data_IF_484055967645
#
_entry.id   IF_484055967645
#
_cell.length_a   1.000
_cell.length_b   1.000
_cell.length_c   1.000
_cell.angle_alpha   90.00
_cell.angle_beta   90.00
_cell.angle_gamma   90.00
#
_symmetry.space_group_name_H-M   'P 1'
#
loop_
_entity.id
_entity.type
_entity.pdbx_description
1 polymer ?
#
# COMPACT_ATOMS: atom_id res chain seq x y z
N UNK A 1 16.66 13.88 32.09
CA UNK A 1 16.61 12.22 33.39
C UNK A 1 16.21 11.28 32.57
N UNK A 2 17.08 10.29 32.30
CA UNK A 2 17.37 9.38 31.01
C UNK A 2 16.05 8.16 30.76
N UNK A 3 15.25 8.77 30.07
CA UNK A 3 14.00 7.22 30.29
C UNK A 3 14.72 6.15 29.35
N UNK A 4 15.24 5.01 29.89
CA UNK A 4 15.64 4.08 30.12
C UNK A 4 14.52 3.31 28.87
N UNK A 5 15.40 3.02 27.54
CA UNK A 5 14.86 1.79 26.47
C UNK A 5 14.72 0.84 26.96
N UNK A 6 13.64 -0.17 27.51
CA UNK A 6 13.25 -1.44 27.83
C UNK A 6 13.68 -1.75 26.05
N UNK A 7 14.78 -2.26 25.82
CA UNK A 7 15.11 -3.23 24.85
C UNK A 7 14.37 -4.34 24.80
N UNK A 8 13.56 -4.58 24.36
CA UNK A 8 12.50 -5.41 23.76
C UNK A 8 13.11 -7.07 23.80
N UNK A 9 12.74 -8.32 24.58
CA UNK A 9 13.48 -9.07 24.71
C UNK A 9 13.56 -9.88 23.57
N UNK A 10 14.73 -10.79 23.06
CA UNK A 10 15.39 -11.54 21.74
C UNK A 10 14.20 -11.89 21.52
N UNK A 11 13.56 -12.83 22.38
CA UNK A 11 13.05 -13.68 21.86
C UNK A 11 11.35 -13.56 21.49
N UNK A 12 10.72 -12.36 21.69
CA UNK A 12 9.73 -11.68 21.18
C UNK A 12 9.70 -10.86 19.86
N UNK A 13 11.04 -10.96 19.52
CA UNK A 13 11.59 -10.26 17.97
C UNK A 13 11.75 -11.61 17.25
N UNK A 14 11.67 -12.90 17.69
CA UNK A 14 11.86 -14.16 17.56
C UNK A 14 10.26 -14.85 16.91
N UNK A 15 9.05 -14.54 17.70
CA UNK A 15 8.38 -15.12 17.98
C UNK A 15 7.12 -14.26 16.83
N UNK A 16 7.39 -13.23 16.39
CA UNK A 16 6.36 -12.68 15.76
C UNK A 16 6.69 -12.98 13.94
N UNK A 17 7.59 -13.21 13.73
CA UNK A 17 8.73 -13.91 12.27
C UNK A 17 7.74 -14.95 12.08
N UNK A 18 7.86 -15.96 12.74
CA UNK A 18 6.85 -17.36 12.58
C UNK A 18 5.76 -17.64 12.43
N UNK A 19 4.90 -16.53 12.65
CA UNK A 19 3.61 -15.88 13.18
C UNK A 19 3.18 -15.24 12.01
N UNK A 20 3.99 -14.48 11.25
CA UNK A 20 3.74 -13.51 10.33
C UNK A 20 4.02 -14.90 8.77
N UNK A 21 5.00 -15.21 8.92
CA UNK A 21 5.56 -16.00 8.52
C UNK A 21 4.28 -17.41 7.89
N UNK A 22 3.51 -18.13 9.18
CA UNK A 22 2.62 -19.08 8.76
C UNK A 22 0.88 -18.50 8.38
N UNK A 23 0.88 -17.05 8.87
CA UNK A 23 -0.08 -16.39 8.30
C UNK A 23 -0.37 -16.36 6.50
N UNK A 24 1.15 -15.91 6.62
CA UNK A 24 1.58 -15.62 4.75
C UNK A 24 1.80 -16.61 4.30
N UNK A 25 2.10 -17.84 4.62
CA UNK A 25 2.06 -19.19 4.05
C UNK A 25 0.23 -19.27 3.66
N UNK A 26 -0.44 -19.41 5.18
CA UNK A 26 -1.74 -19.31 4.75
C UNK A 26 -2.13 -19.11 3.95
N UNK A 27 -1.90 -17.58 3.83
CA UNK A 27 -2.84 -17.00 2.90
C UNK A 27 -2.30 -17.10 1.53
N UNK A 28 -0.94 -17.46 1.21
CA UNK A 28 -0.67 -18.22 0.13
C UNK A 28 -1.39 -19.15 -0.95
N UNK A 29 -1.31 -20.26 0.64
CA UNK A 29 -1.58 -21.81 -0.09
C UNK A 29 -3.13 -22.94 0.27
N UNK A 30 -3.76 -21.35 1.18
CA UNK A 30 -5.37 -21.81 1.43
C UNK A 30 -6.36 -21.35 -0.01
N UNK A 31 -5.49 -20.54 -1.22
CA UNK A 31 -6.52 -20.56 -2.18
C UNK A 31 -6.31 -21.91 -3.00
N UNK A 32 -5.14 -22.70 -3.00
CA UNK A 32 -5.34 -23.59 -3.56
C UNK A 32 -5.63 -25.29 -3.49
N UNK A 33 -5.73 -25.00 -2.18
CA UNK A 33 -6.51 -26.31 -1.40
C UNK A 33 -7.72 -25.81 -1.31
N UNK A 34 -8.06 -24.81 -1.10
CA UNK A 34 -9.63 -24.63 -0.53
C UNK A 34 -11.02 -24.55 -1.90
N UNK A 35 -10.62 -24.71 -3.31
CA UNK A 35 -11.20 -24.18 -3.85
C UNK A 35 -12.09 -25.70 -4.40
N UNK A 36 -11.12 -26.48 -4.76
CA UNK A 36 -11.40 -28.08 -5.18
C UNK A 36 -11.62 -28.92 -3.62
N UNK A 37 -11.08 -28.94 -2.73
CA UNK A 37 -11.20 -29.51 -1.66
C UNK A 37 -12.51 -29.12 -0.97
N UNK A 38 -12.22 -27.78 -0.27
CA UNK A 38 -13.68 -27.04 0.10
C UNK A 38 -14.93 -27.33 -0.29
N UNK A 39 -15.28 -27.19 -1.80
CA UNK A 39 -16.26 -27.75 -2.54
C UNK A 39 -16.53 -29.02 -2.42
N UNK A 40 -15.47 -29.87 -2.44
CA UNK A 40 -16.02 -31.30 -2.16
C UNK A 40 -15.61 -31.95 -0.69
N UNK A 41 -15.35 -31.05 0.27
CA UNK A 41 -15.68 -31.05 1.55
C UNK A 41 -17.04 -30.22 2.21
N UNK A 42 -17.63 -29.73 1.46
CA UNK A 42 -19.40 -29.19 1.66
C UNK A 42 -18.71 -27.58 2.65
N UNK A 43 -17.80 -27.07 2.50
CA UNK A 43 -17.36 -26.18 3.63
C UNK A 43 -18.19 -24.91 2.82
N UNK A 44 -19.30 -24.02 2.94
CA UNK A 44 -19.73 -22.86 2.58
C UNK A 44 -19.01 -21.54 2.89
N UNK A 45 -18.25 -21.35 4.14
CA UNK A 45 -17.16 -20.39 4.32
C UNK A 45 -16.40 -20.23 3.95
N UNK A 46 -15.25 -21.46 2.56
CA UNK A 46 -14.32 -20.52 1.93
C UNK A 46 -14.97 -20.91 0.45
N UNK A 47 -15.99 -21.00 -0.11
CA UNK A 47 -16.32 -20.63 -1.65
C UNK A 47 -16.93 -19.63 -2.17
N UNK A 48 -17.02 -18.58 -1.16
CA UNK A 48 -17.16 -17.41 -1.56
C UNK A 48 -16.61 -16.33 -2.01
N UNK A 49 -17.23 -15.36 -3.16
CA UNK A 49 -16.72 -14.51 -3.25
C UNK A 49 -15.98 -13.63 -2.76
N UNK A 50 -17.04 -13.68 -1.19
CA UNK A 50 -16.96 -12.68 -0.18
C UNK A 50 -15.08 -12.64 0.05
N UNK A 51 -15.05 -13.62 0.27
CA UNK A 51 -13.78 -14.34 1.38
C UNK A 51 -12.58 -13.80 0.20
N UNK A 52 -12.19 -14.14 -0.87
CA UNK A 52 -11.51 -13.35 -1.76
C UNK A 52 -11.42 -11.58 -1.49
N UNK A 53 -12.81 -10.76 -1.71
CA UNK A 53 -13.11 -9.79 -1.44
C UNK A 53 -12.13 -8.99 -0.35
N UNK A 54 -12.39 -9.52 0.69
CA UNK A 54 -11.96 -9.06 1.94
C UNK A 54 -10.43 -9.29 2.03
N UNK A 55 -10.17 -10.50 2.05
CA UNK A 55 -8.77 -10.90 1.99
C UNK A 55 -7.97 -9.88 1.14
N UNK A 56 -8.41 -9.69 -0.76
CA UNK A 56 -7.51 -8.65 -1.48
C UNK A 56 -7.65 -7.51 -0.85
N UNK A 57 -8.89 -6.73 0.01
CA UNK A 57 -8.72 -5.67 0.70
C UNK A 57 -8.14 -5.31 1.98
N UNK A 58 -7.85 -6.29 2.67
CA UNK A 58 -7.19 -6.68 3.68
C UNK A 58 -5.34 -6.57 3.09
N UNK A 59 -4.71 -7.20 1.89
CA UNK A 59 -3.69 -7.20 1.30
C UNK A 59 -3.91 -5.91 1.08
N UNK A 60 -4.81 -4.66 0.45
CA UNK A 60 -4.29 -3.43 0.52
C UNK A 60 -3.90 -2.90 1.24
N UNK A 61 -4.76 -3.01 2.31
CA UNK A 61 -4.39 -1.98 3.54
C UNK A 61 -3.12 -2.35 4.39
N UNK A 62 -2.26 -4.07 3.96
CA UNK A 62 -0.78 -4.28 4.26
C UNK A 62 0.23 -3.32 3.28
N UNK A 63 -0.24 -3.17 2.15
CA UNK A 63 0.94 -2.12 1.23
C UNK A 63 0.33 -0.84 2.48
N UNK A 64 -0.67 -0.21 2.14
CA UNK A 64 -0.72 1.17 2.42
C UNK A 64 -0.32 1.40 3.90
N UNK A 65 -0.13 0.50 4.83
CA UNK A 65 0.63 0.46 6.15
C UNK A 65 1.83 0.32 6.16
N UNK A 66 2.29 -0.28 4.95
CA UNK A 66 3.67 -0.56 4.75
C UNK A 66 4.11 0.60 4.35
N UNK A 67 3.69 1.68 3.19
CA UNK A 67 4.29 2.60 2.51
C UNK A 67 4.00 4.15 3.90
N UNK A 68 3.25 3.86 4.91
CA UNK A 68 2.87 4.62 5.57
C UNK A 68 4.17 4.83 7.25
N UNK A 69 4.91 3.53 6.97
CA UNK A 69 5.74 2.92 8.05
C UNK A 69 6.75 3.73 7.42
N UNK A 70 6.91 3.44 6.24
CA UNK A 70 8.49 4.04 5.76
C UNK A 70 8.45 5.59 6.02
N UNK A 71 7.82 6.51 6.32
CA UNK A 71 7.82 8.07 6.59
C UNK A 71 7.31 8.20 8.45
N UNK A 72 5.85 7.32 8.63
CA UNK A 72 5.49 7.75 9.91
C UNK A 72 6.12 6.71 10.87
N UNK A 73 6.21 5.83 10.60
CA UNK A 73 7.20 4.98 11.75
C UNK A 73 8.42 4.77 11.76
N UNK A 74 9.09 4.79 10.63
CA UNK A 74 10.79 5.07 10.68
C UNK A 74 11.19 6.67 11.36
N UNK A 75 10.79 7.55 10.61
CA UNK A 75 11.03 9.05 10.34
C UNK A 75 10.21 9.63 11.60
N UNK A 76 9.10 9.31 12.64
CA UNK A 76 8.39 9.74 13.50
C UNK A 76 7.39 10.87 12.99
N UNK A 77 7.22 10.84 11.62
CA UNK A 77 6.76 12.12 10.70
C UNK A 77 5.62 11.91 10.65
N UNK A 78 4.70 12.41 11.15
CA UNK A 78 2.85 11.89 10.44
C UNK A 78 2.50 12.49 9.66
N UNK A 79 2.39 12.10 8.34
CA UNK A 79 2.18 11.28 7.03
C UNK A 79 0.59 11.19 6.86
N UNK A 80 0.11 11.84 5.89
CA UNK A 80 -1.50 11.89 5.21
C UNK A 80 -1.72 11.88 3.93
N UNK A 81 -0.43 11.86 2.94
CA UNK A 81 -0.73 11.81 1.47
C UNK A 81 -0.21 10.83 0.85
N UNK A 82 -0.62 9.72 1.71
CA UNK A 82 -0.44 8.07 0.99
C UNK A 82 -1.80 8.12 0.60
N UNK A 83 -2.87 8.76 0.33
CA UNK A 83 -3.88 8.48 -0.24
C UNK A 83 -4.02 8.76 -1.82
N UNK A 84 -3.25 10.30 -2.00
CA UNK A 84 -3.28 11.07 -3.16
C UNK A 84 -1.91 10.22 -3.87
N UNK A 85 -0.75 9.08 -3.64
CA UNK A 85 -0.01 8.33 -3.80
C UNK A 85 -1.15 7.23 -4.72
N UNK A 86 -1.81 6.77 -3.68
CA UNK A 86 -2.68 5.85 -3.99
C UNK A 86 -3.98 5.58 -5.00
N UNK A 87 -4.98 7.25 -5.13
CA UNK A 87 -5.51 7.75 -5.59
C UNK A 87 -4.77 7.94 -7.47
N UNK A 88 -3.58 8.63 -7.22
CA UNK A 88 -3.28 8.53 -8.37
C UNK A 88 -2.65 7.53 -9.20
N UNK A 89 -2.15 6.34 -8.66
CA UNK A 89 -2.27 4.93 -9.18
C UNK A 89 -3.10 4.76 -9.40
N UNK A 90 -4.24 4.27 -9.30
CA UNK A 90 -5.74 4.28 -9.00
C UNK A 90 -6.24 4.58 -10.48
N UNK A 91 -6.41 6.31 -10.98
CA UNK A 91 -6.72 6.73 -11.44
C UNK A 91 -5.49 6.84 -12.98
N UNK A 92 -4.64 6.64 -12.65
CA UNK A 92 -3.57 6.25 -13.84
C UNK A 92 -3.60 5.10 -14.73
N UNK A 93 -3.69 3.58 -13.97
CA UNK A 93 -4.59 2.32 -14.75
C UNK A 93 -6.40 2.77 -14.75
N UNK A 94 -6.83 3.12 -14.45
CA UNK A 94 -8.42 3.82 -14.73
C UNK A 94 -8.59 4.32 -16.03
N UNK A 95 -7.96 5.48 -16.24
CA UNK A 95 -7.54 6.36 -17.42
C UNK A 95 -7.37 5.62 -18.80
N UNK A 96 -5.83 5.07 -18.10
CA UNK A 96 -5.68 4.07 -19.80
C UNK A 96 -6.03 3.15 -19.76
N UNK A 97 -7.04 2.35 -18.86
CA UNK A 97 -7.69 0.86 -19.24
C UNK A 97 -9.43 1.36 -19.76
N UNK A 98 -9.28 2.46 -19.49
CA UNK A 98 -11.06 2.37 -19.53
C UNK A 98 -10.88 3.52 -20.85
N UNK A 99 -10.04 4.68 -20.80
CA UNK A 99 -10.39 5.61 -21.84
C UNK A 99 -9.70 5.91 -22.93
N UNK A 100 -8.23 4.94 -23.01
CA UNK A 100 -7.39 4.69 -24.16
C UNK A 100 -7.01 2.82 -24.32
N UNK A 101 -8.21 1.82 -23.71
CA UNK A 101 -7.84 0.90 -23.79
C UNK A 101 -6.95 -0.18 -23.92
N UNK A 102 -6.13 0.52 -22.85
CA UNK A 102 -4.66 -0.33 -23.14
C UNK A 102 -4.83 -1.67 -22.11
N UNK A 103 -4.10 -2.76 -21.92
CA UNK A 103 -3.93 -3.84 -21.85
C UNK A 103 -3.93 -3.51 -20.13
N UNK A 104 -4.30 -3.83 -19.57
CA UNK A 104 -4.44 -3.88 -18.01
C UNK A 104 -2.91 -3.78 -17.51
N UNK A 105 -2.10 -5.16 -17.84
CA UNK A 105 -0.89 -5.53 -17.02
C UNK A 105 0.06 -4.14 -17.32
N UNK A 106 0.01 -3.28 -19.24
CA UNK A 106 1.09 -2.20 -19.43
C UNK A 106 0.50 -0.80 -18.50
N UNK A 107 -0.96 -0.54 -18.21
CA UNK A 107 -1.10 0.30 -16.93
C UNK A 107 -1.11 -0.02 -15.76
N UNK A 108 -1.03 -0.82 -15.62
CA UNK A 108 0.01 -1.26 -14.09
C UNK A 108 1.28 -1.07 -14.14
N UNK A 109 2.06 -1.55 -14.72
CA UNK A 109 3.23 -1.13 -15.14
C UNK A 109 3.97 0.60 -15.14
N UNK A 110 2.79 1.34 -15.39
CA UNK A 110 2.87 2.52 -15.96
C UNK A 110 2.50 3.56 -14.74
N UNK A 111 1.66 2.97 -13.87
CA UNK A 111 1.07 3.69 -12.67
C UNK A 111 1.83 3.88 -11.80
N UNK A 112 3.04 3.34 -11.12
CA UNK A 112 4.31 3.39 -10.10
C UNK A 112 4.92 4.64 -10.57
N UNK A 113 5.29 4.38 -12.02
CA UNK A 113 6.01 5.45 -12.71
C UNK A 113 5.78 6.67 -12.97
N UNK A 114 4.41 7.42 -12.43
CA UNK A 114 3.37 8.20 -12.52
C UNK A 114 3.26 8.43 -11.47
N UNK A 115 3.46 8.09 -10.56
CA UNK A 115 3.71 7.74 -9.15
C UNK A 115 4.99 8.15 -8.58
N UNK A 116 6.08 7.58 -9.17
CA UNK A 116 7.25 8.21 -8.51
C UNK A 116 7.48 10.18 -8.91
N UNK A 117 7.25 10.02 -10.46
CA UNK A 117 7.28 11.22 -10.76
C UNK A 117 6.31 12.19 -9.90
N UNK A 118 5.51 12.27 -10.14
CA UNK A 118 4.89 12.28 -8.98
C UNK A 118 4.72 13.35 -7.02
N UNK A 119 5.75 11.86 -6.76
CA UNK A 119 6.45 11.92 -5.34
C UNK A 119 8.11 12.84 -6.14
N UNK A 120 8.48 12.86 -6.70
CA UNK A 120 9.52 13.51 -6.87
C UNK A 120 9.03 15.15 -7.14
N UNK A 121 8.23 15.39 -7.64
CA UNK A 121 7.79 16.87 -7.71
C UNK A 121 7.13 17.17 -6.61
N UNK A 122 6.50 16.82 -5.88
CA UNK A 122 5.62 17.15 -4.85
C UNK A 122 6.46 16.70 -3.20
N UNK A 123 7.42 16.18 -3.76
CA UNK A 123 8.03 15.34 -2.31
C UNK A 123 9.28 16.41 -2.24
N UNK A 124 9.68 16.78 -3.11
CA UNK A 124 11.34 18.16 -3.25
C UNK A 124 10.30 19.10 -2.11
N UNK A 125 9.50 19.94 -2.46
CA UNK A 125 9.04 20.85 -1.53
C UNK A 125 8.40 20.51 -0.24
N UNK A 126 7.22 19.29 -0.12
CA UNK A 126 7.11 18.35 1.19
C UNK A 126 8.02 18.61 2.39
N UNK A 127 9.62 18.08 1.70
CA UNK A 127 10.35 17.48 3.04
C UNK A 127 11.04 18.88 3.20
N UNK A 128 10.93 19.65 3.04
CA UNK A 128 11.51 20.94 3.38
C UNK A 128 10.71 21.56 4.98
N UNK A 129 9.51 20.57 4.71
CA UNK A 129 9.09 21.11 6.06
C UNK A 129 8.82 20.45 7.54
N UNK A 130 9.00 20.60 8.61
CA UNK A 130 9.34 19.29 9.77
C UNK A 130 7.60 20.39 10.36
N UNK A 131 7.66 18.76 11.47
CA UNK A 131 7.23 18.44 12.59
C UNK A 131 5.46 18.60 11.82
N UNK A 132 4.73 19.63 12.25
CA UNK A 132 2.99 19.15 11.97
C UNK A 132 2.90 20.28 10.94
N UNK A 133 3.52 21.04 10.45
CA UNK A 133 3.67 21.66 8.82
C UNK A 133 3.78 20.53 7.67
N UNK A 134 4.33 19.66 7.92
CA UNK A 134 4.39 18.67 7.09
C UNK A 134 3.12 17.76 6.72
N UNK A 135 2.55 17.11 8.29
CA UNK A 135 1.27 16.27 7.88
C UNK A 135 0.44 17.67 7.45
N UNK A 136 -0.10 18.58 7.55
CA UNK A 136 -0.70 19.39 6.99
C UNK A 136 -0.76 20.20 5.27
N UNK A 137 0.07 20.15 5.22
CA UNK A 137 0.55 19.99 3.21
C UNK A 137 0.38 18.73 3.25
N UNK A 138 0.85 17.50 3.74
CA UNK A 138 0.64 16.56 2.74
C UNK A 138 -1.33 16.20 2.63
N UNK A 139 -1.40 16.12 4.02
CA UNK A 139 -3.18 16.53 3.73
C UNK A 139 -3.84 17.47 2.52
N UNK A 140 -3.05 18.08 2.53
CA UNK A 140 -3.55 19.67 1.42
C UNK A 140 -3.17 19.09 0.35
N UNK A 141 -2.15 18.35 -0.04
CA UNK A 141 -2.09 17.49 -1.26
C UNK A 141 -2.88 16.27 -1.59
N UNK A 142 -3.53 15.60 -0.54
CA UNK A 142 -4.71 14.75 -0.70
C UNK A 142 -5.79 15.27 -1.22
N UNK A 143 -6.25 16.53 -0.69
CA UNK A 143 -7.44 17.68 -0.91
C UNK A 143 -7.35 17.58 -2.60
N UNK A 144 -6.05 18.64 -2.74
CA UNK A 144 -5.73 19.44 -3.44
C UNK A 144 -6.35 18.44 -5.34
N UNK A 145 -5.82 16.68 -5.22
CA UNK A 145 -5.96 15.79 -6.06
C UNK A 145 -7.17 15.22 -6.11
N UNK A 146 -7.82 14.95 -5.07
CA UNK A 146 -9.12 15.03 -5.05
C UNK A 146 -10.45 15.81 -5.82
N UNK A 147 -9.65 17.28 -5.30
CA UNK A 147 -10.33 18.34 -6.18
C UNK A 147 -10.08 18.20 -7.59
N UNK A 148 -8.67 18.26 -8.08
CA UNK A 148 -8.60 17.76 -9.64
C UNK A 148 -8.98 16.75 -10.25
N UNK A 149 -9.20 15.89 -9.93
CA UNK A 149 -9.62 14.46 -10.34
C UNK A 149 -11.22 14.39 -10.51
N UNK A 150 -12.31 15.75 -9.46
CA UNK A 150 -13.50 15.96 -9.63
C UNK A 150 -13.72 17.06 -10.28
N UNK A 151 -13.06 18.10 -11.00
CA UNK A 151 -12.94 18.80 -11.88
C UNK A 151 -12.57 18.48 -13.28
N UNK A 152 -11.51 17.74 -13.54
CA UNK A 152 -11.14 17.21 -14.75
C UNK A 152 -11.77 16.07 -15.67
N UNK A 153 -12.72 16.45 -16.85
CA UNK A 153 -13.08 15.92 -17.40
C UNK A 153 -13.11 14.41 -18.40
N UNK A 154 -11.57 14.54 -18.61
CA UNK A 154 -11.10 13.28 -18.95
C UNK A 154 -11.07 11.81 -17.33
N UNK A 155 -10.94 12.72 -16.49
CA UNK A 155 -10.96 11.86 -15.15
C UNK A 155 -11.93 11.41 -14.94
N UNK A 156 -12.83 11.25 -15.38
CA UNK A 156 -14.43 10.99 -15.17
C UNK A 156 -15.28 12.20 -14.08
N UNK A 157 -14.62 13.24 -13.43
CA UNK A 157 -14.78 14.26 -13.31
C UNK A 157 -15.53 13.70 -11.84
N UNK A 158 -17.33 14.20 -11.51
CA UNK A 158 -17.77 13.91 -10.89
C UNK A 158 -18.71 12.51 -10.94
N UNK A 159 -18.67 12.59 -11.82
CA UNK A 159 -19.08 10.75 -12.54
C UNK A 159 -18.14 9.63 -12.05
N UNK A 160 -16.73 9.63 -11.88
CA UNK A 160 -16.24 8.78 -11.92
C UNK A 160 -16.03 7.69 -12.93
N UNK A 161 -15.03 6.81 -13.17
CA UNK A 161 -14.38 6.02 -14.13
C UNK A 161 -15.26 4.84 -14.01
N UNK A 162 -15.61 4.32 -14.89
CA UNK A 162 -16.69 3.00 -15.52
C UNK A 162 -15.33 2.03 -15.54
N UNK A 163 -14.73 1.12 -14.84
CA UNK A 163 -13.76 0.47 -15.23
C UNK A 163 -13.99 -1.13 -15.84
N UNK A 164 -14.08 -1.86 -17.36
CA UNK A 164 -14.01 -2.63 -17.14
C UNK A 164 -14.08 -3.95 -16.15
N UNK A 165 -14.61 -4.70 -16.33
CA UNK A 165 -14.66 -5.38 -15.23
C UNK A 165 -13.62 -6.80 -15.59
N UNK A 166 -11.97 -6.66 -14.66
CA UNK A 166 -11.40 -8.07 -14.98
C UNK A 166 -12.42 -8.88 -14.08
N UNK A 167 -12.72 -9.94 -15.54
CA UNK A 167 -13.60 -11.06 -14.83
C UNK A 167 -12.87 -12.31 -14.17
N UNK A 168 -11.57 -11.72 -13.58
CA UNK A 168 -10.75 -12.75 -12.29
C UNK A 168 -10.65 -12.40 -11.00
N UNK A 169 -11.19 -12.15 -9.94
CA UNK A 169 -11.41 -12.25 -8.69
C UNK A 169 -10.31 -13.12 -7.85
N UNK A 170 -9.48 -13.96 -8.67
CA UNK A 170 -8.39 -14.92 -8.37
C UNK A 170 -6.83 -13.77 -8.53
N UNK A 171 -7.17 -13.31 -10.06
CA UNK A 171 -6.03 -12.87 -10.05
C UNK A 171 -5.70 -11.77 -9.67
N UNK A 172 -6.92 -10.66 -9.46
CA UNK A 172 -6.43 -9.96 -8.68
C UNK A 172 -6.47 -9.53 -7.25
N UNK A 173 -6.87 -11.14 -6.23
CA UNK A 173 -6.32 -11.25 -5.08
C UNK A 173 -4.61 -11.79 -5.41
N UNK A 174 -4.34 -12.50 -6.36
CA UNK A 174 -3.16 -13.20 -6.29
C UNK A 174 -1.59 -12.04 -6.56
N UNK A 175 -2.19 -10.37 -7.53
CA UNK A 175 -1.82 -9.29 -8.42
C UNK A 175 -1.29 -8.81 -6.64
N UNK A 176 -2.54 -8.40 -5.82
CA UNK A 176 -2.82 -7.80 -4.56
C UNK A 176 -1.79 -8.23 -3.68
N UNK A 177 -2.03 -9.48 -3.27
CA UNK A 177 -0.87 -10.02 -2.26
C UNK A 177 0.54 -10.48 -2.62
N UNK A 178 0.79 -10.33 -4.25
CA UNK A 178 2.47 -9.87 -4.47
C UNK A 178 2.79 -8.49 -3.94
N UNK A 179 1.88 -7.72 -4.54
CA UNK A 179 1.96 -6.02 -4.12
C UNK A 179 2.51 -5.93 -2.83
N UNK A 180 1.53 -6.49 -1.69
CA UNK A 180 2.11 -6.79 -0.23
C UNK A 180 3.20 -7.43 0.09
N UNK A 181 3.13 -8.45 -0.60
CA UNK A 181 4.37 -8.95 -0.02
C UNK A 181 5.69 -8.16 -0.85
N UNK A 182 5.84 -7.89 -1.30
CA UNK A 182 7.32 -6.61 -2.47
C UNK A 182 7.12 -5.12 -1.20
N UNK A 183 5.87 -4.58 -1.32
CA UNK A 183 5.65 -3.83 0.37
C UNK A 183 6.65 -3.88 1.40
N UNK A 184 6.00 -5.43 2.05
CA UNK A 184 6.83 -5.43 3.27
C UNK A 184 8.30 -5.77 3.04
N UNK A 185 8.71 -6.87 1.95
CA UNK A 185 10.08 -6.87 1.69
C UNK A 185 10.22 -5.75 1.41
N UNK A 186 10.15 -5.08 0.52
CA UNK A 186 11.11 -3.25 0.79
C UNK A 186 11.22 -2.79 2.02
N UNK A 187 9.76 -2.82 2.63
CA UNK A 187 10.47 -2.23 3.96
C UNK A 187 11.45 -2.99 4.72
N UNK A 188 11.68 -4.13 4.80
CA UNK A 188 12.32 -5.46 5.42
C UNK A 188 13.62 -4.92 5.28
N UNK A 189 13.77 -5.21 4.04
CA UNK A 189 15.00 -4.51 3.39
C UNK A 189 15.80 -3.05 3.52
N UNK A 190 14.83 -2.08 3.71
CA UNK A 190 14.98 -0.58 4.24
C UNK A 190 15.91 -0.44 5.59
N UNK A 191 14.90 -1.22 6.25
CA UNK A 191 15.34 -1.45 7.84
C UNK A 191 16.73 -2.31 7.98
N UNK A 192 17.39 -2.99 7.00
CA UNK A 192 18.81 -3.12 7.28
C UNK A 192 19.81 -2.30 6.62
N UNK A 193 19.33 -1.64 5.78
CA UNK A 193 20.59 -0.45 4.89
C UNK A 193 20.62 0.55 5.91
N UNK A 194 21.94 1.00 5.08
CA UNK A 194 22.23 2.29 5.56
C UNK A 194 21.09 3.76 5.75
N UNK A 195 20.30 2.96 4.50
CA UNK A 195 19.45 4.44 4.73
C UNK A 195 18.30 4.20 5.18
N UNK A 196 18.17 3.26 6.01
CA UNK A 196 16.85 2.72 7.34
C UNK A 196 17.53 3.13 8.57
N UNK A 197 18.81 3.38 8.80
CA UNK A 197 19.39 4.16 9.74
C UNK A 197 19.51 5.39 9.51
N UNK A 198 19.51 6.08 8.83
CA UNK A 198 19.29 7.37 8.26
C UNK A 198 18.23 7.79 8.77
N UNK A 199 16.46 7.24 7.95
CA UNK A 199 15.59 7.25 8.59
C UNK A 199 15.13 7.46 10.28
N UNK A 200 15.68 6.50 11.28
CA UNK A 200 15.74 6.85 12.12
C UNK A 200 16.70 7.92 12.96
N UNK A 201 17.66 8.01 12.38
CA UNK A 201 18.16 8.87 13.00
C UNK A 201 17.63 10.36 13.51
N UNK A 202 17.07 10.46 12.16
CA UNK A 202 15.85 11.80 12.18
C UNK A 202 14.96 11.92 12.65
N UNK A 203 14.57 10.82 13.48
CA UNK A 203 13.06 10.55 14.00
C UNK A 203 13.52 11.50 15.82
N UNK A 204 15.08 10.62 15.86
CA UNK A 204 15.74 10.96 17.33
C UNK A 204 16.24 12.25 17.13
N UNK A 205 16.66 12.79 16.51
CA UNK A 205 17.15 14.68 16.11
C UNK A 205 15.84 15.15 15.60
N UNK A 206 14.63 15.42 16.12
CA UNK A 206 13.12 16.01 16.24
C UNK A 206 12.79 16.64 17.53
N UNK A 207 13.81 16.22 18.58
CA UNK A 207 14.23 17.59 19.57
C UNK A 207 14.84 18.82 19.90
#
# INVERSE_FOLDING_TARGET
MIARERRLPRWLRRGTLPIGAIALAYLILAPLSSIDAAQQAGLPLLTDKLWFRIATTVAMFVVMASAWNIIGGLTGYASFGNVAFFGLGAYTVGVLVSSRGWPFGLALLVAPVVAAVFALLVGIPLLRLRGHYFAVATLGVGVAIGEVVNNVGPLGASTGLFLPIVRSDLTFFYLMLGAAMLAVATTWLILRTRFGYGLLAIRENEE
#
